data_IF_704580670023
#
_entry.id   IF_704580670023
#
_cell.length_a   1.000
_cell.length_b   1.000
_cell.length_c   1.000
_cell.angle_alpha   90.00
_cell.angle_beta   90.00
_cell.angle_gamma   90.00
#
_symmetry.space_group_name_H-M   'P 1'
#
loop_
_entity.id
_entity.type
_entity.pdbx_description
1 polymer ?
#
# COMPACT_ATOMS: atom_id res chain seq x y z
N UNK A 1 -10.38 17.29 -18.69
CA UNK A 1 -11.83 16.86 -18.19
C UNK A 1 -11.01 15.44 -17.77
N UNK A 2 -11.19 14.29 -16.71
CA UNK A 2 -10.90 13.58 -16.06
C UNK A 2 -11.91 11.88 -16.94
N UNK A 3 -10.95 11.23 -17.50
CA UNK A 3 -12.09 10.18 -18.28
C UNK A 3 -12.84 9.20 -17.12
N UNK A 4 -14.03 9.00 -17.04
CA UNK A 4 -14.70 8.24 -16.37
C UNK A 4 -14.55 6.81 -16.89
N UNK A 5 -14.62 5.57 -16.83
CA UNK A 5 -14.69 4.35 -17.11
C UNK A 5 -15.97 3.75 -17.42
N UNK A 6 -17.14 4.28 -16.17
CA UNK A 6 -19.07 4.46 -16.47
C UNK A 6 -19.24 5.97 -16.91
N UNK A 7 -20.16 6.08 -17.38
CA UNK A 7 -21.29 7.20 -17.86
C UNK A 7 -21.72 7.60 -16.93
N UNK A 8 -22.27 6.90 -15.80
CA UNK A 8 -22.95 7.17 -14.51
C UNK A 8 -21.88 8.41 -13.88
N UNK A 9 -20.40 7.70 -14.15
CA UNK A 9 -19.77 8.08 -13.36
C UNK A 9 -19.56 9.83 -13.78
N UNK A 10 -18.96 9.60 -15.04
CA UNK A 10 -18.66 11.16 -16.07
C UNK A 10 -19.85 11.85 -15.56
N UNK A 11 -21.38 11.34 -15.80
CA UNK A 11 -22.82 12.20 -15.81
C UNK A 11 -22.24 12.95 -13.56
N UNK A 12 -22.63 11.67 -13.14
CA UNK A 12 -22.27 12.14 -12.11
C UNK A 12 -21.01 13.72 -11.39
N UNK A 13 -20.39 13.34 -12.09
CA UNK A 13 -19.09 14.10 -11.50
C UNK A 13 -19.23 15.57 -12.33
N UNK A 14 -20.09 15.53 -13.78
CA UNK A 14 -20.03 16.45 -14.39
C UNK A 14 -20.95 17.46 -13.42
N UNK A 15 -22.08 16.63 -12.89
CA UNK A 15 -23.41 17.38 -12.12
C UNK A 15 -23.00 17.90 -10.58
N UNK A 16 -22.01 17.36 -10.29
CA UNK A 16 -21.86 17.40 -8.57
C UNK A 16 -20.27 18.01 -8.68
N UNK A 17 -19.32 17.52 -9.36
CA UNK A 17 -18.11 18.98 -9.79
C UNK A 17 -17.32 18.86 -8.10
N UNK A 18 -17.55 17.70 -7.39
CA UNK A 18 -16.74 17.85 -5.73
C UNK A 18 -15.39 18.15 -6.05
N UNK A 19 -14.71 18.74 -5.48
CA UNK A 19 -13.40 19.17 -5.09
C UNK A 19 -12.87 19.37 -3.69
N UNK A 20 -11.39 19.01 -3.51
CA UNK A 20 -11.00 18.80 -2.17
C UNK A 20 -9.67 19.76 -1.66
N UNK A 21 -10.03 20.92 -1.27
CA UNK A 21 -8.87 22.02 -1.02
C UNK A 21 -8.62 21.37 0.78
N UNK A 22 -7.37 21.61 0.79
CA UNK A 22 -6.69 21.29 2.20
C UNK A 22 -5.68 22.07 2.40
N UNK A 23 -5.62 21.75 3.62
CA UNK A 23 -4.30 22.20 4.15
C UNK A 23 -3.07 21.42 4.47
N UNK A 24 -1.72 21.01 5.17
CA UNK A 24 -0.72 20.25 5.59
C UNK A 24 -0.04 21.35 5.99
N UNK A 25 1.07 20.83 7.18
CA UNK A 25 1.98 21.80 7.78
C UNK A 25 1.33 22.54 9.26
N UNK A 26 0.40 21.96 9.66
CA UNK A 26 -0.69 23.02 10.62
C UNK A 26 0.56 23.19 12.02
N UNK A 27 0.90 21.60 11.89
CA UNK A 27 1.99 21.71 13.34
C UNK A 27 3.27 22.31 13.23
N UNK A 28 3.77 22.61 11.91
CA UNK A 28 4.68 23.45 12.01
C UNK A 28 4.83 24.72 11.85
N UNK A 29 3.44 24.94 11.51
CA UNK A 29 2.83 26.04 11.30
C UNK A 29 2.85 27.10 13.13
N UNK A 30 1.84 26.08 13.84
CA UNK A 30 1.96 26.43 14.73
C UNK A 30 3.53 26.54 16.08
N UNK A 31 4.30 25.59 15.35
CA UNK A 31 5.67 25.61 16.82
C UNK A 31 6.14 27.10 16.13
N UNK A 32 6.23 27.20 14.55
CA UNK A 32 6.71 28.72 14.19
C UNK A 32 6.31 29.59 15.12
N UNK A 33 5.15 29.67 15.37
CA UNK A 33 4.04 30.50 16.01
C UNK A 33 4.17 30.58 17.56
N UNK A 34 4.99 29.73 18.08
CA UNK A 34 5.35 29.51 19.72
C UNK A 34 3.85 29.07 20.23
N UNK A 35 3.21 28.08 19.55
CA UNK A 35 1.32 28.14 20.02
C UNK A 35 1.66 26.47 20.11
N UNK A 36 1.35 26.28 21.36
CA UNK A 36 1.42 24.38 21.65
C UNK A 36 -0.30 24.09 21.03
N UNK A 37 0.00 22.98 20.39
CA UNK A 37 -1.07 22.17 19.65
C UNK A 37 -2.17 21.68 20.79
N UNK A 38 -3.35 22.16 20.41
CA UNK A 38 -4.51 21.80 21.51
C UNK A 38 -4.90 22.71 22.26
N UNK A 39 -4.09 24.07 22.39
CA UNK A 39 -4.43 25.07 23.07
C UNK A 39 -5.29 26.09 23.05
N UNK A 40 -6.20 26.60 23.63
CA UNK A 40 -7.12 27.98 23.70
C UNK A 40 -6.91 28.91 21.94
N UNK A 41 -5.18 28.93 22.34
CA UNK A 41 -4.35 29.79 21.27
C UNK A 41 -4.93 29.21 20.07
N UNK A 42 -4.00 27.76 20.17
CA UNK A 42 -4.23 26.82 18.51
C UNK A 42 -5.67 26.89 18.09
N UNK A 43 -6.92 26.53 19.11
CA UNK A 43 -8.31 26.42 18.91
C UNK A 43 -8.52 27.63 17.78
N UNK A 44 -8.31 28.78 18.24
CA UNK A 44 -9.01 30.01 17.92
C UNK A 44 -8.11 30.85 16.78
N UNK A 45 -6.58 30.15 17.09
CA UNK A 45 -6.00 30.67 15.36
C UNK A 45 -6.58 29.80 13.99
N UNK A 46 -6.66 28.37 14.39
CA UNK A 46 -7.58 27.56 13.50
C UNK A 46 -8.85 27.49 13.34
N UNK A 47 -9.48 27.99 13.71
CA UNK A 47 -11.01 28.36 13.73
C UNK A 47 -10.89 29.66 12.49
N UNK A 48 -10.22 30.73 12.98
CA UNK A 48 -9.95 32.08 11.88
C UNK A 48 -9.58 31.44 10.32
N UNK A 49 -8.55 30.41 10.68
CA UNK A 49 -7.57 29.76 9.04
C UNK A 49 -9.20 29.26 8.54
N UNK A 50 -9.74 28.55 9.03
CA UNK A 50 -11.11 27.82 8.27
C UNK A 50 -12.51 28.42 8.06
N UNK A 51 -12.06 29.52 8.74
CA UNK A 51 -12.90 30.23 8.34
C UNK A 51 -12.82 31.26 7.22
N UNK A 52 -11.53 31.43 7.09
CA UNK A 52 -11.49 32.79 5.95
C UNK A 52 -11.29 31.27 4.50
N UNK A 53 -10.41 30.21 5.01
CA UNK A 53 -10.36 29.10 4.07
C UNK A 53 -12.10 28.74 2.92
N UNK A 54 -12.87 28.53 3.97
CA UNK A 54 -14.32 28.23 3.95
C UNK A 54 -14.94 29.31 2.85
N UNK A 55 -15.05 30.67 3.37
CA UNK A 55 -15.56 31.72 2.74
C UNK A 55 -14.76 32.10 1.69
N UNK A 56 -13.77 32.28 1.30
CA UNK A 56 -13.03 32.28 0.14
C UNK A 56 -13.20 30.99 -1.21
N UNK A 57 -13.22 29.99 -0.35
CA UNK A 57 -14.27 28.87 -1.13
C UNK A 57 -15.01 28.91 -1.49
N UNK A 58 -16.26 29.38 -1.29
CA UNK A 58 -17.95 29.40 -1.36
C UNK A 58 -17.40 30.90 -2.12
N UNK A 59 -17.11 31.51 -2.00
CA UNK A 59 -17.09 32.91 -2.81
C UNK A 59 -17.03 32.69 -4.52
N UNK A 60 -15.54 31.83 -4.63
CA UNK A 60 -14.79 31.83 -5.86
C UNK A 60 -15.71 30.36 -6.34
N UNK A 61 -16.05 29.69 -5.99
CA UNK A 61 -16.99 28.58 -6.44
C UNK A 61 -18.39 29.13 -6.98
N UNK A 62 -19.04 30.29 -6.45
CA UNK A 62 -20.14 31.00 -6.80
C UNK A 62 -20.04 32.14 -7.68
N UNK A 63 -18.73 32.42 -7.81
CA UNK A 63 -18.01 33.29 -9.14
C UNK A 63 -18.02 32.26 -10.11
N UNK A 64 -17.34 31.17 -10.24
CA UNK A 64 -17.37 30.39 -11.42
C UNK A 64 -18.93 29.98 -12.25
N UNK A 65 -19.86 29.65 -10.66
CA UNK A 65 -21.49 29.10 -11.61
C UNK A 65 -21.61 30.45 -12.28
N UNK A 66 -21.45 31.50 -12.09
CA UNK A 66 -21.86 32.85 -12.79
C UNK A 66 -21.33 32.72 -14.11
N UNK A 67 -20.36 32.03 -14.35
CA UNK A 67 -19.20 32.14 -15.87
C UNK A 67 -19.82 30.98 -16.90
N UNK A 68 -19.95 30.14 -15.77
CA UNK A 68 -20.35 28.98 -16.44
C UNK A 68 -21.59 28.09 -16.46
N UNK A 69 -23.03 28.93 -15.93
CA UNK A 69 -24.30 28.33 -15.67
C UNK A 69 -23.73 27.67 -14.28
N UNK A 70 -25.28 27.39 -13.93
CA UNK A 70 -25.34 26.57 -12.78
C UNK A 70 -25.12 24.63 -12.37
N UNK A 71 -23.78 24.46 -12.17
CA UNK A 71 -23.42 23.08 -12.06
C UNK A 71 -23.98 22.12 -11.22
N UNK A 72 -24.53 23.10 -10.22
CA UNK A 72 -24.78 21.99 -8.69
C UNK A 72 -25.98 22.51 -9.28
N UNK A 73 -27.36 21.67 -10.08
CA UNK A 73 -28.96 21.98 -9.73
C UNK A 73 -29.49 21.78 -7.94
N UNK A 74 -28.81 20.91 -7.43
CA UNK A 74 -29.66 20.48 -5.93
C UNK A 74 -28.65 21.74 -4.70
N UNK A 75 -27.93 22.64 -5.26
CA UNK A 75 -27.50 23.81 -3.90
C UNK A 75 -28.48 24.00 -2.97
N UNK A 76 -29.48 24.28 -3.49
CA UNK A 76 -30.80 24.87 -2.57
C UNK A 76 -31.30 23.92 -1.99
N UNK A 77 -31.21 22.43 -1.96
CA UNK A 77 -31.82 21.06 -1.71
C UNK A 77 -30.68 20.71 -0.49
N UNK A 78 -29.28 21.08 -0.18
CA UNK A 78 -28.55 21.07 0.66
C UNK A 78 -28.95 21.50 1.67
N UNK A 79 -28.79 20.78 2.85
CA UNK A 79 -29.10 21.16 4.08
C UNK A 79 -27.43 22.01 4.51
N UNK A 80 -26.66 21.72 4.33
CA UNK A 80 -25.10 22.88 4.13
C UNK A 80 -25.45 24.22 3.77
N UNK A 81 -26.00 24.45 2.18
CA UNK A 81 -25.90 25.52 2.21
C UNK A 81 -27.64 26.37 2.61
N UNK A 82 -28.59 25.39 3.28
CA UNK A 82 -29.67 25.92 3.75
C UNK A 82 -29.32 26.82 5.29
N UNK A 83 -28.42 26.47 6.02
CA UNK A 83 -27.48 26.83 7.59
C UNK A 83 -26.51 27.31 7.38
N UNK A 84 -25.51 28.00 6.12
CA UNK A 84 -24.51 28.74 5.72
C UNK A 84 -24.77 29.75 4.73
N UNK A 85 -25.62 29.31 3.76
CA UNK A 85 -26.18 30.53 3.07
C UNK A 85 -27.25 30.85 2.69
N UNK A 86 -27.87 31.71 3.54
CA UNK A 86 -29.03 32.36 3.00
C UNK A 86 -29.11 32.88 2.18
N UNK A 87 -29.62 32.19 0.93
CA UNK A 87 -30.35 33.39 -0.39
C UNK A 87 -29.52 33.66 -1.36
N UNK A 88 -28.35 33.90 -1.59
CA UNK A 88 -28.19 34.10 -3.05
C UNK A 88 -26.80 33.99 -3.77
N UNK A 89 -26.09 32.13 -3.04
CA UNK A 89 -25.01 32.17 -4.14
C UNK A 89 -25.59 30.30 -4.70
N UNK A 90 -25.38 30.52 -6.14
CA UNK A 90 -25.06 29.30 -6.20
C UNK A 90 -23.80 28.63 -6.34
N UNK A 91 -23.45 27.28 -6.02
CA UNK A 91 -22.12 26.58 -6.22
C UNK A 91 -21.76 25.82 -7.02
N UNK A 92 -20.86 26.33 -7.82
CA UNK A 92 -20.20 25.10 -8.96
C UNK A 92 -20.05 23.69 -8.57
N UNK A 93 -19.72 23.83 -7.16
CA UNK A 93 -19.56 22.36 -6.52
C UNK A 93 -19.70 22.15 -5.33
N UNK A 94 -20.56 20.64 -5.00
CA UNK A 94 -21.32 20.11 -4.42
C UNK A 94 -20.30 20.28 -2.67
N UNK A 95 -18.73 20.17 -2.95
CA UNK A 95 -17.94 19.97 -1.62
C UNK A 95 -16.22 21.00 -1.82
N UNK A 96 -16.25 21.76 -1.23
CA UNK A 96 -15.15 22.60 -1.65
C UNK A 96 -13.78 22.24 -0.75
N UNK A 97 -13.80 21.78 0.62
CA UNK A 97 -12.83 21.61 1.54
C UNK A 97 -12.67 20.77 1.77
N UNK A 98 -11.56 19.77 1.98
CA UNK A 98 -11.27 18.52 2.37
C UNK A 98 -9.96 18.66 3.89
N UNK A 99 -9.89 17.70 4.54
CA UNK A 99 -8.32 17.75 5.34
C UNK A 99 -7.86 16.09 4.63
N UNK A 100 -7.18 16.26 3.58
CA UNK A 100 -6.66 14.49 3.51
C UNK A 100 -5.68 14.40 4.46
N UNK A 101 -4.91 13.19 3.97
CA UNK A 101 -4.05 12.11 4.93
C UNK A 101 -2.45 13.14 4.61
N UNK A 102 -2.36 13.57 3.53
CA UNK A 102 -1.20 14.19 2.86
C UNK A 102 0.27 13.50 3.19
N UNK A 103 -0.02 12.27 3.39
CA UNK A 103 1.08 11.18 3.83
C UNK A 103 2.48 11.23 3.43
N UNK A 104 2.40 11.51 1.77
CA UNK A 104 3.57 11.46 0.91
C UNK A 104 3.71 12.67 0.58
N UNK A 105 3.05 13.58 0.35
CA UNK A 105 3.27 15.06 0.09
C UNK A 105 3.71 15.65 0.88
N UNK A 106 2.98 15.26 2.18
CA UNK A 106 3.66 16.33 3.55
C UNK A 106 5.42 15.90 3.76
N UNK A 107 5.36 14.84 2.99
CA UNK A 107 6.88 13.93 3.28
C UNK A 107 8.41 15.01 2.45
N UNK A 108 7.14 15.14 1.64
CA UNK A 108 8.12 15.48 0.36
C UNK A 108 8.16 16.80 0.57
N UNK A 109 7.66 17.48 1.46
CA UNK A 109 8.00 19.08 1.58
C UNK A 109 8.60 19.22 3.20
N UNK A 110 8.63 18.06 4.02
CA UNK A 110 9.40 17.96 5.26
C UNK A 110 8.53 18.89 6.42
N UNK A 111 7.75 18.87 6.03
CA UNK A 111 6.34 19.20 7.14
C UNK A 111 5.23 17.92 7.73
N UNK A 112 4.62 18.53 8.95
CA UNK A 112 3.43 17.49 9.37
C UNK A 112 2.24 17.39 8.23
N UNK A 113 1.58 16.30 8.36
CA UNK A 113 0.38 15.80 7.81
C UNK A 113 -1.06 16.56 7.61
N UNK A 114 -1.34 17.28 7.10
CA UNK A 114 -2.78 17.55 7.36
C UNK A 114 -3.17 18.63 8.29
N UNK A 115 -3.76 18.07 9.24
CA UNK A 115 -4.23 18.73 10.56
C UNK A 115 -3.12 18.17 11.65
N UNK A 116 -2.64 17.42 11.21
CA UNK A 116 -1.88 16.10 12.91
C UNK A 116 -0.77 16.99 13.11
N UNK A 117 -1.01 16.75 14.62
CA UNK A 117 0.72 16.93 15.06
C UNK A 117 1.78 16.13 14.70
N UNK A 118 2.90 16.56 14.86
CA UNK A 118 4.43 15.92 14.72
C UNK A 118 4.26 14.85 15.59
N UNK A 119 4.75 13.34 14.73
CA UNK A 119 4.29 11.93 15.26
C UNK A 119 5.24 11.82 16.36
N UNK A 120 6.31 12.35 16.58
CA UNK A 120 7.36 12.13 17.68
C UNK A 120 8.35 13.29 17.72
N UNK A 121 8.67 13.60 18.75
CA UNK A 121 9.76 14.43 18.49
C UNK A 121 10.96 14.36 17.72
N UNK A 122 11.08 12.60 18.14
CA UNK A 122 12.29 11.82 17.58
C UNK A 122 11.89 10.38 17.01
N UNK A 123 12.72 10.15 16.00
CA UNK A 123 12.00 8.54 15.91
C UNK A 123 13.75 7.66 15.12
N UNK A 124 13.77 6.55 15.63
CA UNK A 124 15.03 5.95 15.24
C UNK A 124 14.76 5.27 13.86
N UNK A 125 15.91 5.61 12.90
CA UNK A 125 16.15 4.47 11.82
C UNK A 125 17.21 3.69 11.52
N UNK A 126 16.99 2.83 11.13
CA UNK A 126 18.01 1.08 10.91
C UNK A 126 18.36 1.23 9.51
N UNK A 127 19.54 1.34 9.43
CA UNK A 127 19.92 1.39 8.48
C UNK A 127 20.80 0.02 7.84
N UNK A 128 20.23 -1.00 7.16
CA UNK A 128 20.98 -2.77 6.82
C UNK A 128 21.39 -2.62 5.51
N UNK A 129 21.98 -1.01 4.89
CA UNK A 129 22.48 -1.44 3.31
C UNK A 129 23.69 -0.96 3.23
N UNK A 130 24.11 -0.39 4.33
CA UNK A 130 25.83 0.29 3.71
C UNK A 130 26.52 -0.01 4.75
N UNK A 131 26.65 -0.96 5.64
CA UNK A 131 27.40 -1.93 6.70
C UNK A 131 27.21 -2.62 7.52
N UNK A 132 28.44 -3.69 7.06
CA UNK A 132 28.12 -5.16 8.13
C UNK A 132 27.31 -5.19 9.18
N UNK A 133 27.14 -4.28 9.86
CA UNK A 133 26.11 -3.77 10.96
C UNK A 133 25.01 -2.98 11.26
N UNK A 134 23.98 -3.49 11.37
CA UNK A 134 22.82 -2.22 11.80
C UNK A 134 22.96 -1.26 12.25
N UNK A 135 23.15 -0.19 11.51
CA UNK A 135 23.74 1.26 12.49
C UNK A 135 22.10 2.05 12.20
N UNK A 136 22.23 2.78 13.70
CA UNK A 136 20.77 2.94 14.20
C UNK A 136 21.07 4.81 14.46
N UNK A 137 20.28 5.52 13.48
CA UNK A 137 20.55 6.81 13.45
C UNK A 137 18.82 7.55 14.16
N UNK A 138 19.28 8.28 15.11
CA UNK A 138 17.89 9.39 15.72
C UNK A 138 17.92 10.26 14.52
N UNK A 139 16.80 10.51 14.31
CA UNK A 139 16.01 11.08 13.35
C UNK A 139 15.23 12.13 13.87
N UNK A 140 15.10 13.35 13.38
CA UNK A 140 14.42 14.63 14.08
C UNK A 140 13.56 14.86 12.85
N UNK A 141 11.90 15.46 12.89
CA UNK A 141 11.86 16.70 11.85
C UNK A 141 11.99 17.44 11.93
N UNK A 142 11.80 17.69 10.61
CA UNK A 142 12.82 18.88 9.96
C UNK A 142 12.59 20.06 10.71
N UNK A 143 11.13 20.58 11.80
CA UNK A 143 11.22 21.77 11.71
C UNK A 143 11.46 21.68 13.45
N UNK A 144 11.82 20.69 13.64
CA UNK A 144 12.70 20.16 15.27
C UNK A 144 14.30 20.36 15.13
N UNK A 145 14.88 19.91 14.04
CA UNK A 145 16.13 19.93 13.58
C UNK A 145 16.41 21.23 13.38
N UNK A 146 15.86 21.94 12.76
CA UNK A 146 16.23 23.38 12.63
C UNK A 146 16.15 24.45 13.66
N UNK A 147 14.77 24.22 14.52
CA UNK A 147 14.76 24.83 16.02
C UNK A 147 15.69 24.42 16.89
N UNK A 148 16.31 22.93 17.12
CA UNK A 148 17.88 22.27 17.62
C UNK A 148 19.11 23.59 16.90
N UNK A 149 19.15 23.37 15.77
CA UNK A 149 20.35 23.79 15.23
C UNK A 149 20.25 25.11 15.64
N UNK A 150 19.38 25.94 15.18
CA UNK A 150 19.56 27.72 15.46
C UNK A 150 19.46 28.31 17.24
N UNK A 151 18.89 27.45 17.88
CA UNK A 151 18.93 27.58 19.42
C UNK A 151 20.12 26.83 19.85
N UNK A 152 21.31 26.17 19.44
CA UNK A 152 22.55 25.16 19.95
C UNK A 152 21.61 24.33 20.95
N UNK A 153 21.06 23.62 20.69
CA UNK A 153 19.70 22.37 21.37
C UNK A 153 20.78 21.02 21.00
N UNK A 154 21.09 20.26 21.93
CA UNK A 154 21.75 19.15 21.44
C UNK A 154 20.64 17.79 21.72
N UNK A 155 19.58 17.92 22.59
CA UNK A 155 18.67 17.09 23.45
C UNK A 155 17.44 17.57 22.85
N UNK A 156 16.93 16.83 22.30
CA UNK A 156 14.83 16.76 21.97
C UNK A 156 14.49 17.29 23.49
N UNK A 157 14.67 17.31 24.77
CA UNK A 157 14.01 16.91 26.08
C UNK A 157 14.24 18.37 26.22
N UNK A 158 15.38 19.33 26.06
CA UNK A 158 15.34 20.56 25.98
C UNK A 158 14.82 21.52 25.50
N UNK A 159 13.77 20.99 24.14
CA UNK A 159 13.11 21.74 23.38
C UNK A 159 11.97 22.10 24.86
N UNK A 160 11.83 23.45 24.27
CA UNK A 160 10.27 24.70 24.63
C UNK A 160 8.83 23.87 25.11
N UNK A 161 8.20 24.15 25.66
CA UNK A 161 7.13 23.05 25.72
C UNK A 161 6.25 23.43 24.66
N UNK A 162 5.95 24.26 24.06
CA UNK A 162 4.96 24.20 22.70
C UNK A 162 5.81 23.15 21.66
N UNK A 163 7.03 22.96 21.65
CA UNK A 163 7.04 21.33 20.93
C UNK A 163 6.26 19.73 21.72
N UNK A 164 5.36 20.20 21.16
CA UNK A 164 4.34 18.95 21.42
C UNK A 164 4.09 17.78 20.68
N UNK A 165 4.35 16.54 20.24
CA UNK A 165 3.63 15.46 19.62
C UNK A 165 2.49 14.77 20.14
N UNK A 166 1.90 14.16 18.93
CA UNK A 166 0.99 13.66 18.84
C UNK A 166 0.63 12.27 20.32
N UNK A 167 1.97 12.39 21.05
CA UNK A 167 2.46 11.16 22.81
C UNK A 167 1.79 12.23 23.68
N UNK A 168 2.08 13.51 23.62
CA UNK A 168 2.14 14.61 24.52
C UNK A 168 0.61 15.28 24.35
N UNK A 169 0.03 15.17 23.59
CA UNK A 169 -1.66 15.57 23.36
C UNK A 169 -2.63 14.61 23.47
N UNK A 170 -3.56 15.00 24.62
CA UNK A 170 -4.88 14.78 25.07
C UNK A 170 -5.40 13.81 24.24
N UNK A 171 -6.32 12.96 23.93
CA UNK A 171 -7.51 12.59 23.30
C UNK A 171 -8.42 13.73 23.17
N UNK A 172 -8.78 14.38 24.07
CA UNK A 172 -9.75 15.43 24.00
C UNK A 172 -9.35 16.79 23.35
N UNK A 173 -7.93 17.20 23.42
CA UNK A 173 -7.54 18.14 23.05
C UNK A 173 -7.25 17.72 21.37
N UNK A 174 -6.92 16.90 20.80
CA UNK A 174 -7.24 16.34 19.88
C UNK A 174 -8.27 16.95 19.22
N UNK A 175 -9.58 15.97 19.86
CA UNK A 175 -11.05 15.50 19.59
C UNK A 175 -11.61 17.39 19.31
N UNK A 176 -11.27 18.24 20.18
CA UNK A 176 -11.32 19.84 19.90
C UNK A 176 -10.49 20.53 18.75
N UNK A 177 -9.62 20.15 18.68
CA UNK A 177 -8.32 20.09 17.68
C UNK A 177 -9.48 20.27 16.02
N UNK A 178 -9.73 18.98 16.15
CA UNK A 178 -10.59 18.72 14.86
C UNK A 178 -11.73 18.85 14.78
N UNK A 179 -12.49 19.13 15.24
CA UNK A 179 -13.79 19.51 15.76
C UNK A 179 -14.15 21.17 15.09
N UNK A 180 -12.75 21.82 15.60
CA UNK A 180 -13.05 23.42 14.90
C UNK A 180 -12.56 22.88 13.58
N UNK A 181 -11.54 22.46 13.08
CA UNK A 181 -11.66 22.67 11.40
C UNK A 181 -12.95 21.83 10.94
N UNK A 182 -13.58 20.79 11.60
CA UNK A 182 -14.77 19.93 10.96
C UNK A 182 -15.68 21.12 10.81
N UNK A 183 -15.62 22.51 11.71
CA UNK A 183 -17.04 23.02 11.78
C UNK A 183 -16.98 24.00 10.33
N UNK A 184 -15.89 23.78 9.34
CA UNK A 184 -15.72 25.02 8.14
C UNK A 184 -15.20 23.90 6.83
N UNK A 185 -14.94 22.57 7.24
CA UNK A 185 -14.56 21.75 6.23
C UNK A 185 -15.80 20.36 5.89
N UNK A 186 -15.80 20.63 5.10
CA UNK A 186 -17.40 19.90 3.83
C UNK A 186 -17.39 18.23 4.35
N UNK A 187 -15.93 17.95 3.80
CA UNK A 187 -15.61 16.14 4.01
C UNK A 187 -14.98 15.61 5.38
N UNK A 188 -15.26 14.41 5.80
CA UNK A 188 -15.03 14.10 6.58
C UNK A 188 -13.20 14.36 6.71
N UNK A 189 -12.52 14.56 7.53
CA UNK A 189 -10.90 14.68 8.57
C UNK A 189 -10.53 13.61 8.71
N UNK A 190 -9.26 13.36 7.92
CA UNK A 190 -8.37 12.20 8.32
C UNK A 190 -7.19 12.97 9.06
N UNK A 191 -8.20 12.14 10.76
CA UNK A 191 -6.94 12.27 11.79
C UNK A 191 -7.04 11.44 12.68
N UNK A 192 -5.52 10.63 13.32
CA UNK A 192 -5.95 9.70 13.93
C UNK A 192 -5.40 10.01 15.53
N UNK A 193 -6.04 9.21 16.43
CA UNK A 193 -5.91 9.45 17.76
C UNK A 193 -4.99 8.35 18.15
N UNK A 194 -3.35 8.64 18.51
CA UNK A 194 -2.58 8.06 18.99
C UNK A 194 -3.07 7.40 20.10
N UNK A 195 -3.57 5.69 20.88
CA UNK A 195 -3.64 5.61 22.19
C UNK A 195 -1.96 4.59 22.96
N UNK A 196 -1.83 5.20 24.27
CA UNK A 196 -1.45 4.24 24.60
C UNK A 196 -1.26 3.06 24.86
N UNK A 197 -0.62 1.55 25.18
CA UNK A 197 -1.00 -0.06 24.97
C UNK A 197 -2.36 0.26 26.11
N UNK A 198 -2.24 0.81 27.53
CA UNK A 198 -3.07 0.56 28.62
C UNK A 198 -4.59 0.88 27.88
N UNK A 199 -4.72 1.63 26.62
CA UNK A 199 -5.96 1.68 26.53
C UNK A 199 -7.04 0.70 26.23
N UNK A 200 -8.35 0.73 27.58
CA UNK A 200 -9.15 0.17 27.22
C UNK A 200 -10.57 0.43 26.23
N UNK A 201 -11.08 -0.74 25.92
CA UNK A 201 -12.34 -0.57 24.95
C UNK A 201 -12.95 0.49 25.56
N UNK A 202 -13.23 0.84 26.66
CA UNK A 202 -14.46 1.69 27.40
C UNK A 202 -13.72 3.13 26.85
N UNK A 203 -12.36 3.46 27.16
CA UNK A 203 -11.60 4.67 26.59
C UNK A 203 -11.74 5.05 24.94
N UNK A 204 -11.85 3.68 23.83
CA UNK A 204 -12.29 3.74 22.62
C UNK A 204 -13.47 4.48 22.47
N UNK A 205 -14.64 3.94 23.23
CA UNK A 205 -15.95 3.80 22.97
C UNK A 205 -15.90 5.74 23.67
N UNK A 206 -15.56 6.01 24.80
CA UNK A 206 -15.66 7.55 25.37
C UNK A 206 -15.21 8.28 23.97
N UNK A 207 -14.12 8.15 22.92
CA UNK A 207 -13.90 8.56 22.41
C UNK A 207 -14.62 9.17 21.40
N UNK A 208 -15.28 7.60 21.20
CA UNK A 208 -15.94 7.78 19.84
C UNK A 208 -17.32 8.79 20.25
N UNK A 209 -17.97 8.57 21.27
CA UNK A 209 -19.07 8.94 21.81
C UNK A 209 -19.12 10.35 21.72
N UNK A 210 -17.38 10.97 22.04
CA UNK A 210 -17.19 11.99 22.30
C UNK A 210 -16.92 12.60 21.24
N UNK A 211 -16.36 12.45 19.78
CA UNK A 211 -16.25 12.41 18.60
C UNK A 211 -17.60 12.87 17.94
N UNK A 212 -18.46 11.97 18.33
CA UNK A 212 -19.90 12.22 17.85
C UNK A 212 -20.48 13.60 17.97
N UNK A 213 -20.70 13.42 19.39
CA UNK A 213 -21.34 14.88 20.74
C UNK A 213 -20.55 16.32 19.82
N UNK A 214 -19.32 16.33 19.29
CA UNK A 214 -18.67 17.75 19.03
C UNK A 214 -19.02 17.51 17.65
N UNK A 215 -19.96 16.88 16.73
CA UNK A 215 -19.85 16.88 15.21
C UNK A 215 -19.28 16.39 14.54
N UNK A 216 -17.70 15.35 14.65
CA UNK A 216 -16.93 15.01 13.81
C UNK A 216 -17.86 13.71 13.08
N UNK A 217 -17.17 13.90 11.50
CA UNK A 217 -18.13 13.26 10.86
C UNK A 217 -17.24 11.81 10.52
N UNK A 218 -15.88 11.60 11.25
CA UNK A 218 -15.13 10.42 11.13
C UNK A 218 -14.31 10.62 12.47
N UNK A 219 -13.48 9.63 12.97
CA UNK A 219 -12.34 9.38 13.97
C UNK A 219 -11.64 8.14 13.44
N UNK A 220 -10.23 8.01 13.66
CA UNK A 220 -9.38 7.19 13.75
C UNK A 220 -8.67 6.90 14.92
N UNK A 221 -8.59 5.73 15.08
CA UNK A 221 -8.20 5.53 16.71
C UNK A 221 -6.69 4.23 16.24
N UNK A 222 -5.68 4.56 16.63
CA UNK A 222 -4.64 3.53 16.73
C UNK A 222 -4.02 3.42 18.29
N UNK A 223 -3.96 2.42 18.32
CA UNK A 223 -3.38 1.64 20.20
C UNK A 223 -2.19 1.20 19.66
N UNK A 224 -1.31 1.83 20.23
CA UNK A 224 0.00 0.82 20.44
C UNK A 224 0.16 -0.13 20.73
N UNK A 225 0.70 -0.92 20.33
CA UNK A 225 1.18 -2.53 20.37
C UNK A 225 0.03 -3.08 20.10
N UNK A 226 -1.01 -2.85 18.91
CA UNK A 226 -2.18 -3.48 18.17
C UNK A 226 -1.57 -4.62 16.86
N UNK A 227 -2.02 -5.93 16.72
CA UNK A 227 -1.73 -6.70 15.75
C UNK A 227 -1.32 -6.23 14.85
N UNK A 228 -1.92 -4.69 14.45
CA UNK A 228 -1.04 -3.77 13.19
C UNK A 228 0.30 -3.19 13.50
N UNK A 229 1.51 -3.45 12.93
CA UNK A 229 2.84 -3.00 13.36
C UNK A 229 2.44 -1.48 12.39
N UNK A 230 3.48 -0.73 13.90
CA UNK A 230 3.34 0.83 13.16
C UNK A 230 3.93 0.77 12.63
N UNK A 231 3.98 1.66 11.41
CA UNK A 231 4.84 1.97 10.21
C UNK A 231 6.27 3.24 10.90
N UNK A 232 5.77 4.08 11.64
CA UNK A 232 6.60 4.98 12.28
C UNK A 232 6.80 4.50 14.43
N UNK A 233 7.51 4.03 14.56
CA UNK A 233 7.89 4.05 15.70
C UNK A 233 8.72 5.00 16.85
N UNK A 234 8.36 5.71 17.61
CA UNK A 234 8.99 6.96 18.89
C UNK A 234 10.56 6.18 19.31
N UNK A 235 11.21 7.25 19.68
CA UNK A 235 12.18 6.40 20.63
C UNK A 235 11.64 6.06 21.71
N UNK A 236 10.73 7.04 22.40
CA UNK A 236 10.35 7.38 23.88
C UNK A 236 9.88 5.59 24.32
N UNK A 237 9.40 4.44 23.49
CA UNK A 237 8.83 3.86 23.63
C UNK A 237 9.56 2.50 23.78
N UNK A 238 11.09 2.87 24.04
CA UNK A 238 11.98 1.89 24.88
C UNK A 238 11.67 1.57 25.68
N UNK A 239 10.82 1.38 27.07
CA UNK A 239 10.58 1.29 27.78
C UNK A 239 11.65 -0.41 26.98
N UNK A 240 12.57 -0.58 27.68
CA UNK A 240 13.50 -2.04 27.67
C UNK A 240 12.28 -3.33 27.27
N UNK A 241 12.51 -3.54 26.48
CA UNK A 241 12.45 -4.97 26.44
C UNK A 241 13.69 -6.01 27.43
N UNK A 242 13.01 -5.77 28.29
CA UNK A 242 13.84 -6.13 29.10
C UNK A 242 13.18 -7.66 28.58
N UNK A 243 13.35 -8.22 28.11
CA UNK A 243 13.32 -9.85 27.55
C UNK A 243 12.67 -10.38 29.15
N UNK A 244 11.46 -10.38 29.50
CA UNK A 244 10.65 -11.70 30.21
C UNK A 244 11.48 -13.24 29.35
N UNK A 245 12.22 -13.77 29.90
CA UNK A 245 12.47 -14.56 29.99
C UNK A 245 11.19 -15.87 30.06
N UNK A 246 10.22 -15.89 29.21
CA UNK A 246 9.09 -16.48 29.09
C UNK A 246 9.91 -17.30 27.96
N UNK A 247 9.99 -18.77 28.38
CA UNK A 247 10.53 -19.75 27.56
C UNK A 247 10.30 -19.94 26.22
N UNK A 248 11.51 -18.96 25.11
CA UNK A 248 11.52 -18.81 24.01
C UNK A 248 11.40 -20.60 23.93
N UNK A 249 10.51 -20.63 23.16
CA UNK A 249 9.70 -21.88 22.47
C UNK A 249 10.81 -21.49 21.31
N UNK A 250 12.04 -21.62 21.32
CA UNK A 250 13.35 -21.54 20.25
C UNK A 250 12.43 -22.31 18.85
N UNK A 251 11.75 -21.12 18.42
CA UNK A 251 11.77 -21.77 16.54
C UNK A 251 13.26 -21.82 16.30
N UNK A 252 12.96 -22.95 15.91
CA UNK A 252 14.53 -23.20 15.38
C UNK A 252 14.19 -22.33 14.12
N UNK A 253 14.56 -21.56 14.00
CA UNK A 253 14.99 -20.24 12.75
C UNK A 253 15.48 -20.77 11.79
N UNK A 254 14.92 -22.10 10.89
CA UNK A 254 15.64 -22.69 9.72
C UNK A 254 16.21 -21.71 8.34
N UNK A 255 16.94 -21.31 8.28
CA UNK A 255 17.35 -20.54 7.55
C UNK A 255 17.40 -20.77 6.28
N UNK A 256 16.80 -20.35 5.38
CA UNK A 256 16.55 -21.03 4.25
C UNK A 256 17.85 -21.32 3.07
N UNK A 257 17.66 -22.32 2.25
CA UNK A 257 19.16 -22.31 1.58
C UNK A 257 19.08 -21.66 0.60
N UNK A 258 20.33 -21.25 0.42
CA UNK A 258 20.02 -19.33 -1.04
C UNK A 258 20.47 -20.30 -2.08
N UNK A 259 19.89 -19.62 -2.82
CA UNK A 259 19.51 -19.81 -4.08
C UNK A 259 20.70 -20.38 -5.04
N UNK A 260 21.65 -19.08 -4.59
CA UNK A 260 22.95 -19.23 -4.98
C UNK A 260 24.08 -20.33 -4.81
N UNK A 261 23.47 -21.41 -3.23
CA UNK A 261 24.52 -22.45 -2.95
C UNK A 261 23.84 -23.75 -3.35
N UNK A 262 22.47 -23.38 -3.87
CA UNK A 262 22.02 -24.72 -4.88
C UNK A 262 22.93 -25.68 -5.71
N UNK A 263 22.69 -24.55 -6.90
CA UNK A 263 23.70 -24.34 -8.07
C UNK A 263 22.94 -24.60 -8.85
N UNK A 264 23.25 -25.55 -9.74
CA UNK A 264 22.08 -26.25 -11.08
C UNK A 264 20.83 -27.26 -10.61
N UNK A 265 20.10 -26.43 -11.13
CA UNK A 265 18.35 -27.67 -10.69
C UNK A 265 17.99 -28.07 -11.86
N UNK A 266 17.14 -29.37 -11.92
CA UNK A 266 16.92 -30.17 -12.77
C UNK A 266 15.37 -30.02 -12.33
N UNK A 267 14.97 -30.03 -13.95
CA UNK A 267 13.17 -30.45 -13.42
C UNK A 267 12.36 -30.58 -14.67
N UNK A 268 11.30 -30.64 -14.44
CA UNK A 268 9.89 -30.92 -15.48
C UNK A 268 8.87 -29.46 -15.66
N UNK A 269 8.65 -28.92 -16.82
CA UNK A 269 7.34 -28.01 -17.29
C UNK A 269 5.72 -28.81 -17.15
N UNK A 270 4.87 -28.98 -16.51
CA UNK A 270 4.01 -29.45 -16.34
C UNK A 270 2.88 -28.24 -17.01
N UNK A 271 2.18 -28.96 -17.97
CA UNK A 271 0.94 -28.33 -18.96
C UNK A 271 -0.44 -28.33 -18.47
N UNK A 272 -1.17 -27.51 -17.77
CA UNK A 272 -2.03 -27.43 -16.81
C UNK A 272 -3.43 -26.27 -17.71
N UNK A 273 -4.80 -27.05 -17.47
CA UNK A 273 -5.75 -26.05 -18.28
C UNK A 273 -6.29 -25.27 -16.64
N UNK A 274 -5.97 -24.01 -17.03
CA UNK A 274 -7.20 -23.05 -16.28
C UNK A 274 -7.94 -22.23 -16.91
N UNK A 275 -8.86 -21.59 -16.14
CA UNK A 275 -9.91 -20.43 -17.08
C UNK A 275 -9.09 -19.17 -17.98
N UNK A 276 -7.58 -18.83 -17.01
CA UNK A 276 -7.29 -18.22 -18.30
C UNK A 276 -6.59 -18.62 -19.37
N UNK A 277 -6.14 -19.78 -19.86
CA UNK A 277 -6.09 -20.66 -20.80
C UNK A 277 -4.93 -21.53 -20.04
N UNK A 278 -3.69 -21.75 -20.32
CA UNK A 278 -2.70 -22.77 -20.16
C UNK A 278 -1.99 -22.00 -19.09
N UNK A 279 -1.85 -22.92 -17.90
CA UNK A 279 -0.76 -22.69 -16.70
C UNK A 279 -0.14 -23.81 -17.29
N UNK A 280 1.60 -23.00 -16.97
CA UNK A 280 2.91 -23.98 -16.92
C UNK A 280 3.37 -23.58 -15.58
N UNK A 281 3.81 -25.16 -15.29
CA UNK A 281 4.31 -25.01 -13.64
C UNK A 281 5.53 -25.99 -13.73
N UNK A 282 6.52 -25.21 -13.38
CA UNK A 282 7.64 -25.75 -13.32
C UNK A 282 8.10 -26.18 -12.36
N UNK A 283 8.75 -27.77 -11.83
CA UNK A 283 9.07 -28.09 -10.70
C UNK A 283 10.40 -28.68 -10.61
N UNK A 284 11.37 -27.83 -9.99
CA UNK A 284 12.62 -28.21 -10.08
C UNK A 284 13.69 -28.69 -8.87
N UNK A 285 14.43 -29.91 -9.22
CA UNK A 285 14.86 -30.82 -8.30
C UNK A 285 16.58 -30.12 -7.94
N UNK A 286 17.22 -30.25 -6.52
CA UNK A 286 18.72 -30.41 -6.46
C UNK A 286 19.42 -31.29 -6.71
N UNK A 287 20.49 -31.20 -6.70
CA UNK A 287 21.93 -32.56 -7.06
C UNK A 287 21.46 -33.65 -6.48
N UNK A 288 20.80 -33.45 -5.20
CA UNK A 288 20.38 -34.48 -4.49
C UNK A 288 18.65 -35.12 -4.35
N UNK A 289 17.88 -34.88 -5.39
CA UNK A 289 16.50 -35.12 -5.91
C UNK A 289 15.16 -34.28 -5.13
N UNK A 290 15.40 -33.27 -4.21
CA UNK A 290 14.64 -32.42 -3.25
C UNK A 290 14.38 -31.50 -4.43
N UNK A 291 12.93 -31.87 -4.48
CA UNK A 291 12.28 -30.14 -4.87
C UNK A 291 12.65 -28.31 -3.85
N UNK A 292 13.38 -28.00 -4.69
CA UNK A 292 13.66 -26.64 -4.28
C UNK A 292 13.14 -25.52 -4.42
N UNK A 293 12.86 -26.01 -6.18
CA UNK A 293 11.92 -24.51 -6.85
C UNK A 293 10.72 -24.90 -7.37
N UNK A 294 9.68 -24.08 -7.43
CA UNK A 294 8.31 -23.92 -8.38
C UNK A 294 8.32 -22.52 -8.63
N UNK A 295 8.00 -22.64 -10.17
CA UNK A 295 7.60 -21.15 -11.34
C UNK A 295 6.42 -21.89 -11.69
N UNK A 296 6.03 -20.67 -12.03
CA UNK A 296 4.45 -20.50 -12.64
C UNK A 296 4.60 -19.52 -13.84
N UNK A 297 3.96 -19.91 -14.89
CA UNK A 297 3.34 -18.68 -16.03
C UNK A 297 2.25 -19.83 -16.95
N UNK A 298 1.69 -18.08 -17.58
CA UNK A 298 0.22 -18.17 -18.17
C UNK A 298 0.32 -17.48 -19.32
N UNK A 299 0.22 -18.74 -19.82
CA UNK A 299 -0.15 -19.06 -22.19
C UNK A 299 -0.90 -17.16 -22.62
N UNK A 300 -1.58 -16.49 -21.43
CA UNK A 300 -1.78 -15.16 -21.21
C UNK A 300 -1.63 -14.27 -20.65
N UNK A 301 -0.81 -13.37 -20.50
CA UNK A 301 -0.33 -12.45 -19.72
C UNK A 301 -1.38 -11.59 -18.88
N UNK A 302 -1.98 -11.91 -17.90
CA UNK A 302 -3.02 -11.47 -17.24
C UNK A 302 -2.86 -10.49 -15.29
N UNK A 303 -3.72 -10.17 -15.20
CA UNK A 303 -3.83 -9.53 -13.68
C UNK A 303 -2.94 -10.56 -12.59
N UNK A 304 -3.56 -12.12 -12.51
CA UNK A 304 -2.67 -13.05 -11.90
C UNK A 304 -1.40 -13.46 -11.62
N UNK A 305 -0.87 -13.09 -13.50
CA UNK A 305 1.04 -13.37 -13.23
C UNK A 305 1.78 -12.48 -11.96
N UNK A 306 1.20 -11.84 -11.81
CA UNK A 306 2.24 -10.90 -10.08
C UNK A 306 1.86 -11.97 -9.56
N UNK A 307 0.96 -12.24 -9.04
CA UNK A 307 0.01 -12.93 -7.40
C UNK A 307 0.65 -14.52 -7.44
N UNK A 308 0.71 -14.96 -8.85
CA UNK A 308 0.98 -16.28 -9.20
C UNK A 308 3.01 -16.27 -9.02
N UNK A 309 3.28 -15.47 -9.31
CA UNK A 309 5.16 -15.47 -8.91
C UNK A 309 5.18 -15.21 -7.70
N UNK A 310 4.35 -14.22 -6.99
CA UNK A 310 4.57 -13.96 -5.60
C UNK A 310 4.28 -15.48 -4.47
N UNK A 311 2.64 -16.08 -5.20
CA UNK A 311 2.70 -17.01 -4.13
C UNK A 311 4.42 -18.82 -4.70
N UNK A 312 4.76 -18.77 -5.83
CA UNK A 312 5.51 -19.43 -5.93
C UNK A 312 6.61 -19.38 -5.65
N UNK A 313 7.36 -17.63 -5.35
CA UNK A 313 8.46 -17.40 -4.47
C UNK A 313 8.32 -17.81 -3.43
N UNK A 314 7.17 -17.24 -2.63
CA UNK A 314 7.06 -18.01 -1.51
C UNK A 314 7.12 -19.58 -1.08
N UNK A 315 6.34 -20.44 -1.92
CA UNK A 315 6.50 -21.67 -2.28
C UNK A 315 7.89 -22.33 -2.30
N UNK A 316 8.74 -21.48 -2.95
CA UNK A 316 10.39 -22.04 -3.50
C UNK A 316 11.21 -21.84 -1.97
N UNK A 317 10.59 -20.64 -1.48
CA UNK A 317 11.33 -20.48 0.02
C UNK A 317 11.02 -21.12 0.84
N UNK A 318 10.47 -21.58 1.23
CA UNK A 318 8.91 -22.96 1.99
C UNK A 318 9.95 -24.25 1.67
N UNK A 319 10.20 -24.14 0.67
CA UNK A 319 10.98 -25.59 0.05
C UNK A 319 12.15 -25.36 0.78
N UNK A 320 13.05 -24.53 0.73
CA UNK A 320 14.36 -24.08 1.03
C UNK A 320 14.78 -24.21 2.61
N UNK A 321 13.21 -23.54 2.94
CA UNK A 321 13.52 -23.68 4.64
C UNK A 321 13.33 -25.30 5.22
N UNK A 322 12.69 -26.04 4.64
CA UNK A 322 12.54 -27.32 5.09
C UNK A 322 11.01 -27.71 5.13
N UNK A 323 10.21 -26.58 4.92
CA UNK A 323 8.76 -27.09 5.07
C UNK A 323 8.68 -28.14 4.19
N UNK A 324 7.62 -29.31 4.96
CA UNK A 324 7.36 -30.47 4.49
C UNK A 324 6.61 -30.23 3.18
N UNK A 325 6.54 -30.95 2.03
CA UNK A 325 5.48 -30.73 0.86
C UNK A 325 4.02 -30.48 1.49
N UNK A 326 3.47 -31.29 1.94
CA UNK A 326 2.51 -31.60 2.53
C UNK A 326 1.39 -30.79 3.28
N UNK A 327 2.39 -29.84 3.79
CA UNK A 327 1.94 -28.92 4.65
C UNK A 327 1.69 -27.04 3.47
N UNK A 328 2.50 -27.53 2.69
CA UNK A 328 2.89 -26.49 1.72
C UNK A 328 0.96 -26.54 0.85
N UNK A 329 1.24 -28.16 0.31
CA UNK A 329 -0.14 -28.73 -0.44
C UNK A 329 -1.31 -28.38 0.40
N UNK A 330 -1.40 -28.59 1.32
CA UNK A 330 -2.58 -28.12 2.79
C UNK A 330 -2.99 -26.67 2.41
N UNK A 331 -2.44 -26.08 2.51
CA UNK A 331 -2.60 -23.76 2.17
C UNK A 331 -2.61 -23.86 0.95
N UNK A 332 -2.51 -24.69 -0.45
CA UNK A 332 -2.33 -24.12 -1.73
C UNK A 332 -4.16 -25.10 -2.14
N UNK A 333 -4.35 -26.09 -1.75
CA UNK A 333 -5.11 -27.22 -1.86
C UNK A 333 -6.83 -26.14 -1.66
N UNK A 334 -7.58 -26.68 -2.52
CA UNK A 334 -9.06 -25.90 -2.53
C UNK A 334 -9.03 -24.56 -1.77
N UNK A 335 -8.03 -23.98 -2.49
CA UNK A 335 -8.63 -22.38 -2.87
C UNK A 335 -9.37 -22.17 -4.40
N UNK A 336 -10.81 -21.40 -4.55
CA UNK A 336 -11.10 -21.50 -5.19
C UNK A 336 -10.85 -20.06 -5.99
N UNK A 337 -10.93 -20.13 -6.96
CA UNK A 337 -11.58 -19.24 -8.22
C UNK A 337 -12.82 -19.13 -9.16
N UNK A 338 -13.22 -17.87 -8.73
CA UNK A 338 -14.52 -17.64 -9.49
C UNK A 338 -14.52 -18.10 -10.89
N UNK A 339 -13.45 -17.38 -11.85
CA UNK A 339 -12.98 -17.44 -13.25
C UNK A 339 -13.40 -19.50 -13.37
N UNK A 340 -12.44 -19.73 -12.80
CA UNK A 340 -12.23 -21.72 -12.67
C UNK A 340 -13.42 -22.12 -12.58
N UNK A 341 -14.38 -21.82 -11.12
CA UNK A 341 -15.30 -22.02 -11.28
C UNK A 341 -16.08 -22.19 -12.24
N UNK A 342 -16.77 -21.29 -13.40
CA UNK A 342 -17.50 -20.72 -13.92
C UNK A 342 -17.12 -21.63 -15.05
N UNK A 343 -15.58 -21.46 -15.43
CA UNK A 343 -15.27 -22.25 -16.63
C UNK A 343 -16.29 -23.93 -16.69
N UNK A 344 -15.55 -24.11 -15.30
CA UNK A 344 -15.84 -25.47 -15.05
C UNK A 344 -17.33 -25.68 -15.29
N UNK A 345 -18.34 -25.17 -15.17
CA UNK A 345 -20.08 -24.92 -14.58
C UNK A 345 -20.50 -24.98 -16.62
N UNK A 346 -19.79 -24.36 -17.21
CA UNK A 346 -20.19 -24.25 -18.67
C UNK A 346 -19.23 -25.51 -19.15
N UNK A 347 -18.95 -26.74 -18.59
CA UNK A 347 -18.65 -27.60 -19.21
C UNK A 347 -17.27 -27.51 -19.83
N UNK A 348 -16.55 -26.54 -19.83
CA UNK A 348 -14.96 -26.31 -20.19
C UNK A 348 -14.27 -27.06 -19.47
N UNK A 349 -12.60 -27.71 -20.06
CA UNK A 349 -12.04 -28.67 -18.81
C UNK A 349 -11.17 -27.57 -18.13
N UNK A 350 -10.83 -27.74 -16.68
CA UNK A 350 -10.20 -27.28 -16.17
C UNK A 350 -8.97 -28.01 -14.82
N UNK A 351 -8.20 -27.99 -14.85
CA UNK A 351 -7.33 -29.26 -14.03
C UNK A 351 -7.64 -28.79 -12.26
N UNK A 352 -8.25 -27.53 -11.76
CA UNK A 352 -8.10 -27.46 -10.41
C UNK A 352 -9.67 -26.49 -10.61
N UNK A 353 -10.16 -26.09 -9.06
CA UNK A 353 -10.45 -24.90 -8.63
C UNK A 353 -10.19 -23.61 -8.78
N UNK A 354 -8.76 -23.65 -8.94
CA UNK A 354 -7.78 -22.40 -9.01
C UNK A 354 -6.26 -22.56 -9.57
N UNK A 355 -5.56 -21.17 -10.01
CA UNK A 355 -4.03 -21.79 -10.16
C UNK A 355 -3.38 -22.26 -8.92
N UNK A 356 -3.42 -21.86 -7.74
CA UNK A 356 -2.91 -22.37 -6.79
C UNK A 356 -3.24 -23.97 -6.33
N UNK A 357 -4.88 -24.34 -6.48
CA UNK A 357 -4.93 -25.58 -6.41
C UNK A 357 -4.44 -26.42 -7.41
N UNK A 358 -4.42 -25.95 -8.61
CA UNK A 358 -3.59 -26.60 -9.58
C UNK A 358 -1.99 -27.26 -9.51
N UNK A 359 -1.49 -25.57 -8.95
CA UNK A 359 -0.08 -26.09 -8.42
C UNK A 359 0.26 -27.18 -7.18
N UNK A 360 -1.00 -27.01 -6.15
CA UNK A 360 -0.40 -28.13 -5.27
C UNK A 360 -0.90 -29.34 -5.41
N UNK A 361 -1.43 -29.94 -6.96
CA UNK A 361 -2.13 -31.13 -7.14
C UNK A 361 -0.52 -31.39 -7.94
N UNK A 362 -0.35 -30.58 -8.91
CA UNK A 362 0.82 -30.91 -9.87
C UNK A 362 2.18 -31.00 -9.06
N UNK A 363 2.87 -30.57 -7.74
CA UNK A 363 3.53 -30.59 -7.09
C UNK A 363 3.34 -32.01 -6.30
N UNK A 364 2.15 -32.50 -5.53
CA UNK A 364 2.39 -33.73 -5.11
C UNK A 364 1.97 -35.06 -6.35
N UNK A 365 1.87 -34.58 -7.29
CA UNK A 365 1.82 -35.73 -8.73
C UNK A 365 3.36 -36.17 -8.99
N UNK A 366 4.11 -35.06 -9.16
CA UNK A 366 5.56 -34.66 -9.29
C UNK A 366 6.36 -35.46 -8.38
N UNK A 367 6.17 -35.24 -7.00
CA UNK A 367 6.81 -35.92 -6.00
C UNK A 367 6.63 -37.46 -5.58
N UNK A 368 5.17 -37.40 -5.70
CA UNK A 368 4.88 -38.93 -5.95
C UNK A 368 5.25 -39.88 -7.14
N UNK A 369 5.94 -38.96 -7.73
CA UNK A 369 6.61 -40.62 -8.90
C UNK A 369 5.87 -40.14 -10.47
N UNK A 370 4.17 -40.00 -10.15
CA UNK A 370 3.46 -39.92 -11.21
C UNK A 370 3.89 -39.20 -12.44
N UNK A 371 4.95 -38.60 -12.18
CA UNK A 371 5.58 -37.88 -13.44
C UNK A 371 7.03 -37.52 -13.20
N UNK A 372 8.05 -38.72 -14.04
CA UNK A 372 9.03 -38.81 -13.69
C UNK A 372 9.49 -38.12 -14.55
N UNK A 373 10.76 -37.41 -14.13
CA UNK A 373 11.98 -36.70 -15.30
C UNK A 373 11.99 -37.48 -15.97
N UNK A 374 11.76 -37.41 -17.70
CA UNK A 374 12.57 -38.01 -18.71
C UNK A 374 14.16 -37.97 -18.65
N UNK A 375 15.07 -37.85 -17.59
CA UNK A 375 16.26 -38.03 -17.48
C UNK A 375 16.97 -39.06 -18.44
N UNK A 376 16.94 -39.11 -19.48
CA UNK A 376 17.55 -39.84 -20.57
C UNK A 376 19.11 -39.13 -20.90
N UNK A 377 20.13 -40.37 -20.25
CA UNK A 377 21.78 -39.74 -20.50
C UNK A 377 21.80 -39.80 -21.90
N UNK A 378 21.13 -39.29 -22.94
CA UNK A 378 21.48 -38.55 -23.64
C UNK A 378 20.63 -37.84 -24.55
N UNK A 379 20.92 -36.72 -23.77
CA UNK A 379 20.25 -35.58 -24.85
C UNK A 379 21.86 -35.06 -25.89
N UNK A 380 21.03 -35.82 -27.17
CA UNK A 380 21.97 -35.87 -28.23
C UNK A 380 20.92 -33.98 -28.89
N UNK A 381 21.72 -32.89 -28.55
CA UNK A 381 21.13 -31.89 -28.93
C UNK A 381 20.96 -32.14 -30.57
N UNK A 382 20.34 -32.54 -30.83
CA UNK A 382 19.87 -31.87 -32.15
C UNK A 382 19.33 -30.44 -31.93
N UNK A 383 20.20 -30.16 -32.90
CA UNK A 383 20.60 -28.68 -33.27
C UNK A 383 19.26 -28.62 -33.81
N UNK A 384 18.26 -27.81 -33.47
CA UNK A 384 17.22 -27.63 -34.60
C UNK A 384 17.52 -26.60 -35.83
N UNK A 385 17.47 -27.55 -36.62
CA UNK A 385 17.80 -26.75 -38.01
C UNK A 385 17.12 -25.72 -37.89
N UNK A 386 17.22 -24.26 -38.20
CA UNK A 386 16.18 -23.43 -37.88
C UNK A 386 15.55 -23.31 -39.42
N UNK A 387 14.24 -24.06 -39.85
CA UNK A 387 13.67 -23.77 -41.17
C UNK A 387 14.38 -22.94 -41.90
N UNK A 388 14.88 -23.41 -43.01
CA UNK A 388 14.93 -22.43 -44.11
C UNK A 388 14.83 -21.31 -44.64
N UNK A 389 13.48 -20.46 -44.19
CA UNK A 389 12.91 -19.75 -44.83
C UNK A 389 12.58 -18.07 -43.77
N UNK A 390 13.39 -18.07 -42.75
CA UNK A 390 13.14 -17.03 -41.82
C UNK A 390 14.70 -16.33 -41.89
N UNK A 391 14.32 -15.30 -43.55
CA UNK A 391 15.79 -14.46 -43.71
C UNK A 391 15.37 -12.84 -43.48
N UNK A 392 15.88 -12.36 -42.45
CA UNK A 392 15.47 -10.52 -42.37
C UNK A 392 15.16 -9.57 -43.99
N UNK A 393 14.24 -9.15 -43.89
CA UNK A 393 13.74 -8.42 -44.82
C UNK A 393 14.45 -7.18 -45.80
N UNK A 394 15.50 -6.84 -44.59
CA UNK A 394 16.35 -5.54 -44.93
C UNK A 394 17.67 -6.31 -45.24
N UNK A 395 18.07 -7.20 -44.30
CA UNK A 395 19.86 -7.78 -44.66
C UNK A 395 19.53 -9.05 -45.30
N UNK A 396 18.75 -9.66 -44.91
CA UNK A 396 18.77 -11.75 -45.41
C UNK A 396 19.67 -12.34 -45.06
N UNK A 397 19.88 -11.47 -43.75
CA UNK A 397 20.21 -12.89 -42.35
C UNK A 397 19.37 -13.26 -41.46
N UNK A 398 19.69 -14.50 -40.87
CA UNK A 398 18.82 -15.61 -40.29
C UNK A 398 18.32 -14.60 -39.00
N UNK A 399 16.91 -14.57 -38.79
CA UNK A 399 15.81 -14.38 -37.61
C UNK A 399 16.30 -15.23 -36.59
N UNK A 400 15.94 -14.74 -35.93
CA UNK A 400 16.01 -14.99 -34.09
C UNK A 400 14.67 -15.08 -33.47
N UNK A 401 14.16 -15.92 -33.12
CA UNK A 401 12.50 -16.14 -32.29
C UNK A 401 13.18 -15.91 -30.93
N UNK A 402 12.52 -14.77 -30.23
CA UNK A 402 12.64 -14.83 -28.15
C UNK A 402 11.21 -13.77 -28.34
N UNK A 403 10.34 -14.42 -27.14
CA UNK A 403 9.19 -13.80 -26.57
C UNK A 403 8.36 -13.87 -27.17
N UNK A 404 7.90 -14.18 -28.49
CA UNK A 404 6.64 -13.74 -29.59
C UNK A 404 7.01 -12.68 -30.64
N UNK A 405 8.50 -12.30 -30.67
CA UNK A 405 9.11 -11.30 -31.21
C UNK A 405 9.88 -11.99 -32.26
N UNK A 406 10.36 -11.80 -33.76
CA UNK A 406 11.22 -12.21 -34.57
C UNK A 406 12.09 -10.81 -34.47
N UNK A 407 13.34 -11.54 -34.68
CA UNK A 407 14.89 -9.92 -34.65
C UNK A 407 15.64 -10.70 -35.41
N UNK A 408 16.20 -9.91 -36.39
CA UNK A 408 17.72 -10.05 -36.52
C UNK A 408 18.73 -9.36 -36.09
N UNK A 409 19.17 -10.35 -35.63
CA UNK A 409 21.05 -9.54 -34.37
C UNK A 409 21.84 -9.16 -35.39
N UNK A 410 21.91 -9.07 -36.34
CA UNK A 410 22.42 -8.08 -37.46
C UNK A 410 22.21 -6.45 -37.60
N UNK A 411 20.98 -6.15 -37.91
CA UNK A 411 20.51 -5.31 -38.64
C UNK A 411 19.65 -4.55 -37.30
N UNK A 412 19.15 -5.28 -36.55
CA UNK A 412 18.56 -5.10 -35.36
C UNK A 412 16.76 -4.54 -35.72
N UNK A 413 16.56 -5.12 -37.08
CA UNK A 413 15.19 -5.35 -37.35
C UNK A 413 14.13 -6.40 -36.91
N UNK A 414 13.35 -5.46 -36.08
CA UNK A 414 12.57 -6.88 -35.77
C UNK A 414 10.54 -6.70 -35.66
N UNK A 415 9.97 -7.92 -35.82
CA UNK A 415 8.74 -7.79 -36.26
C UNK A 415 8.20 -8.84 -34.71
N UNK A 416 6.84 -7.89 -34.20
CA UNK A 416 6.37 -8.36 -33.02
C UNK A 416 4.49 -9.62 -33.73
N UNK A 417 4.43 -10.31 -33.37
CA UNK A 417 2.95 -10.67 -33.98
C UNK A 417 1.69 -10.28 -32.70
#
# INVERSE_FOLDING_TARGET
MSLHPLKIQQETVGNYRQIGLGIMGLADALIKLNITYGSDAAISLCDKIGHVMANKAIFTSSSIDNEKGPSFTQCCKSEFYKRHMPTKYQLANTQLLTIAPTGSISTMWNVSGGIEPIFAKSYTRTTKSLHDKDVIYTVYPKIIQDYMDKNNISDAKNLPEWFVSSEDISPEDRLKMQAVWQSHIDASISSTLNLPEESTVEDVYNIYMKAWKLGLKGVTVYRANCARQAILSSTTNKKSNTILETEEKKFNTISPISRKTIGTTYGATHCKKCACGTLYITTNLDKDGNLVEVFTHTSKGGICQANLNAVTRMISLSLRSGVKIDEIEDQLKGIHCPACQMTKAKGNPVDGMSCPDIMSRTIKEFVEGNIKPCINNKVELNTLTANSNDVCPECGKSLVRSGGCVQCTNCGWSRCS
#
